data_IF_255858528633
#
_entry.id   IF_255858528633
#
_cell.length_a   1.000
_cell.length_b   1.000
_cell.length_c   1.000
_cell.angle_alpha   90.00
_cell.angle_beta   90.00
_cell.angle_gamma   90.00
#
_symmetry.space_group_name_H-M   'P 1'
#
loop_
_entity.id
_entity.type
_entity.pdbx_description
1 polymer ?
#
# COMPACT_ATOMS: atom_id res chain seq x y z
N UNK A 1 30.71 38.01 -49.73
CA UNK A 1 30.61 36.88 -49.34
C UNK A 1 32.30 37.17 -47.82
N UNK A 2 31.89 37.87 -46.73
CA UNK A 2 32.36 37.52 -45.56
C UNK A 2 31.49 37.59 -44.37
N UNK A 3 31.52 36.32 -43.94
CA UNK A 3 30.83 36.11 -42.35
C UNK A 3 31.05 36.99 -41.48
N UNK A 4 29.95 37.80 -40.68
CA UNK A 4 29.74 38.70 -39.39
C UNK A 4 29.61 38.09 -38.38
N UNK A 5 29.91 37.01 -38.19
CA UNK A 5 30.25 36.29 -36.47
C UNK A 5 30.14 37.09 -35.25
N UNK A 6 29.21 38.62 -35.43
CA UNK A 6 29.53 39.44 -34.39
C UNK A 6 29.13 38.68 -32.91
N UNK A 7 29.71 37.97 -32.13
CA UNK A 7 29.00 37.57 -30.76
C UNK A 7 28.85 38.61 -30.14
N UNK A 8 27.43 39.05 -29.97
CA UNK A 8 27.13 40.28 -29.05
C UNK A 8 26.95 40.11 -27.48
N UNK A 9 27.77 39.43 -26.52
CA UNK A 9 27.17 39.41 -25.42
C UNK A 9 26.23 40.12 -24.87
N UNK A 10 25.13 39.94 -24.87
CA UNK A 10 23.83 40.75 -24.25
C UNK A 10 23.98 40.18 -22.83
N UNK A 11 24.19 41.35 -21.38
CA UNK A 11 24.79 41.37 -20.30
C UNK A 11 23.67 42.11 -19.63
N UNK A 12 22.64 41.77 -19.43
CA UNK A 12 21.34 41.88 -18.72
C UNK A 12 21.29 42.47 -17.18
N UNK A 13 21.84 43.66 -16.71
CA UNK A 13 22.16 44.15 -15.03
C UNK A 13 21.14 44.90 -14.88
N UNK A 14 20.05 44.83 -14.10
CA UNK A 14 19.03 45.79 -13.22
C UNK A 14 18.93 46.95 -13.93
N UNK A 15 18.01 46.64 -15.35
CA UNK A 15 16.99 47.32 -16.35
C UNK A 15 18.37 48.80 -16.94
N UNK A 16 19.41 48.60 -17.05
CA UNK A 16 20.66 49.38 -17.74
C UNK A 16 21.11 48.39 -18.70
N UNK A 17 20.76 49.11 -20.08
CA UNK A 17 21.56 48.00 -20.97
C UNK A 17 22.72 49.08 -21.29
N UNK A 18 24.04 48.53 -20.83
CA UNK A 18 25.14 49.08 -21.18
C UNK A 18 25.62 48.26 -22.30
N UNK A 19 26.04 48.47 -23.76
CA UNK A 19 27.30 47.82 -24.91
C UNK A 19 28.42 48.25 -24.24
N UNK A 20 29.38 47.12 -23.82
CA UNK A 20 30.47 47.64 -23.37
C UNK A 20 31.31 47.22 -24.66
N UNK A 21 31.91 48.27 -25.51
CA UNK A 21 33.20 47.81 -26.34
C UNK A 21 34.00 47.49 -25.70
N UNK A 22 34.32 45.88 -25.93
CA UNK A 22 36.19 45.63 -25.56
C UNK A 22 36.97 46.57 -26.94
N UNK A 23 36.95 47.67 -26.65
CA UNK A 23 38.39 48.28 -27.73
C UNK A 23 39.64 47.79 -27.66
N UNK A 24 39.93 47.02 -28.86
CA UNK A 24 41.23 46.36 -28.94
C UNK A 24 41.89 47.79 -29.69
N UNK A 25 43.48 48.28 -29.13
CA UNK A 25 43.57 49.52 -29.29
C UNK A 25 44.21 49.68 -31.28
N UNK A 26 43.94 50.61 -31.98
CA UNK A 26 44.73 51.14 -33.15
C UNK A 26 43.78 51.16 -34.54
N UNK A 27 43.24 52.29 -34.66
CA UNK A 27 43.33 52.79 -35.95
C UNK A 27 43.09 54.49 -35.53
N UNK A 28 43.81 55.53 -36.42
CA UNK A 28 43.52 56.94 -36.61
C UNK A 28 42.53 57.39 -37.21
N UNK A 29 41.79 58.35 -36.69
CA UNK A 29 40.65 58.77 -37.54
C UNK A 29 40.89 60.24 -37.21
N UNK A 30 41.24 61.60 -37.38
CA UNK A 30 41.19 62.81 -37.14
C UNK A 30 39.83 63.41 -36.94
N UNK A 31 39.97 64.47 -35.45
CA UNK A 31 39.01 65.40 -35.87
C UNK A 31 39.16 66.51 -36.67
N UNK A 32 38.12 66.80 -37.53
CA UNK A 32 37.71 68.55 -37.47
C UNK A 32 36.57 68.53 -37.57
N UNK A 33 35.79 69.91 -37.21
CA UNK A 33 34.89 70.59 -37.38
C UNK A 33 33.28 69.77 -36.47
N UNK A 34 32.88 70.67 -35.63
CA UNK A 34 31.26 70.14 -35.00
C UNK A 34 30.57 70.39 -35.86
N UNK A 35 29.81 69.40 -35.24
CA UNK A 35 28.14 69.80 -35.60
C UNK A 35 27.32 68.33 -34.88
N UNK A 36 26.94 69.02 -33.25
CA UNK A 36 25.98 68.19 -32.57
C UNK A 36 24.99 67.32 -33.30
N UNK A 37 25.04 66.57 -33.75
CA UNK A 37 23.74 65.19 -34.02
C UNK A 37 23.21 64.99 -33.13
N UNK A 38 22.25 65.46 -32.89
CA UNK A 38 21.11 64.83 -32.13
C UNK A 38 20.63 63.66 -32.21
N UNK A 39 21.62 62.50 -31.63
CA UNK A 39 20.97 61.11 -31.95
C UNK A 39 19.84 61.08 -31.69
N UNK A 40 18.55 60.98 -32.33
CA UNK A 40 17.13 60.63 -32.42
C UNK A 40 17.33 59.26 -31.53
N UNK A 41 17.21 59.01 -30.20
CA UNK A 41 17.54 57.50 -29.79
C UNK A 41 15.78 56.71 -29.86
N UNK A 42 15.72 56.51 -31.22
CA UNK A 42 14.63 55.81 -31.16
C UNK A 42 14.95 54.19 -30.11
N UNK A 43 13.72 54.45 -28.77
CA UNK A 43 14.20 53.50 -28.04
C UNK A 43 13.52 51.95 -28.51
N UNK A 44 14.24 51.74 -29.26
CA UNK A 44 13.60 50.20 -29.78
C UNK A 44 13.79 49.72 -28.57
N UNK A 45 12.17 49.45 -27.89
CA UNK A 45 12.12 48.48 -26.82
C UNK A 45 12.23 46.91 -27.31
N UNK A 46 13.23 46.06 -27.07
CA UNK A 46 13.43 45.07 -26.72
C UNK A 46 12.04 44.19 -26.43
N UNK A 47 11.69 43.51 -26.27
CA UNK A 47 10.32 42.93 -25.01
C UNK A 47 11.66 41.87 -23.99
N UNK A 48 11.50 42.07 -22.91
CA UNK A 48 12.45 41.55 -21.44
C UNK A 48 11.63 39.96 -21.61
N UNK A 49 12.57 39.57 -21.25
CA UNK A 49 12.54 38.10 -21.17
C UNK A 49 11.21 38.02 -19.37
N UNK A 50 9.94 37.60 -19.40
CA UNK A 50 9.41 37.36 -18.45
C UNK A 50 10.12 35.62 -17.72
N UNK A 51 10.53 36.23 -16.03
CA UNK A 51 11.38 35.66 -15.57
C UNK A 51 10.90 35.51 -13.99
N UNK A 52 9.60 35.89 -13.78
CA UNK A 52 8.82 36.35 -12.53
C UNK A 52 9.61 36.86 -11.94
N UNK A 53 10.84 37.43 -11.77
CA UNK A 53 12.04 38.27 -10.81
C UNK A 53 12.53 36.71 -9.94
N UNK A 54 12.97 35.87 -10.91
CA UNK A 54 13.88 35.08 -10.47
C UNK A 54 14.91 34.46 -11.40
N UNK A 55 15.05 35.40 -12.80
CA UNK A 55 16.05 35.41 -13.32
C UNK A 55 16.53 36.55 -13.26
N UNK A 56 18.07 36.94 -13.48
CA UNK A 56 18.50 37.87 -14.13
C UNK A 56 19.11 37.80 -15.37
N UNK A 57 19.10 36.43 -15.66
CA UNK A 57 19.61 36.24 -17.26
C UNK A 57 18.88 35.19 -18.16
N UNK A 58 18.97 35.56 -19.39
CA UNK A 58 17.57 34.65 -20.07
C UNK A 58 18.26 34.46 -21.85
N UNK A 59 18.02 33.26 -22.50
CA UNK A 59 18.27 33.10 -23.98
C UNK A 59 17.33 33.34 -25.00
N UNK A 60 17.32 33.60 -26.18
CA UNK A 60 16.72 33.32 -26.86
C UNK A 60 16.79 32.00 -27.53
N UNK A 61 16.01 31.41 -27.95
CA UNK A 61 15.22 30.11 -28.70
C UNK A 61 14.60 30.48 -29.72
N UNK A 62 14.72 30.45 -30.90
CA UNK A 62 13.96 30.75 -32.08
C UNK A 62 13.18 29.74 -32.30
N UNK A 63 13.25 28.44 -32.14
CA UNK A 63 12.40 27.45 -31.98
C UNK A 63 10.99 27.45 -31.82
N UNK A 64 11.37 27.82 -29.81
CA UNK A 64 10.12 28.36 -29.37
C UNK A 64 9.07 29.77 -29.84
N UNK A 65 9.92 30.48 -30.41
CA UNK A 65 9.88 31.91 -30.97
C UNK A 65 8.45 31.70 -32.09
N UNK A 66 9.41 30.56 -32.82
CA UNK A 66 8.25 29.91 -34.02
C UNK A 66 6.46 29.61 -33.06
N UNK A 67 7.19 28.24 -32.28
CA UNK A 67 5.64 27.57 -31.97
C UNK A 67 5.03 28.80 -31.31
N UNK A 68 5.22 29.84 -30.80
CA UNK A 68 4.69 30.66 -29.61
C UNK A 68 3.85 31.74 -31.12
N UNK A 69 3.87 31.46 -31.92
CA UNK A 69 3.31 32.60 -33.28
C UNK A 69 4.02 33.66 -33.38
N UNK A 70 5.25 33.95 -33.07
CA UNK A 70 6.31 34.91 -33.19
C UNK A 70 6.11 35.98 -32.15
N UNK A 71 5.36 35.19 -30.89
CA UNK A 71 5.24 35.97 -29.58
C UNK A 71 6.27 36.02 -28.95
N UNK A 72 7.07 35.18 -28.60
CA UNK A 72 7.95 34.78 -27.64
C UNK A 72 9.03 33.90 -27.93
N UNK A 73 10.12 33.90 -27.39
CA UNK A 73 10.97 32.81 -27.74
C UNK A 73 12.01 32.87 -26.51
N UNK A 74 11.75 33.91 -25.25
CA UNK A 74 12.84 33.60 -23.96
C UNK A 74 12.90 32.51 -23.21
N UNK A 75 14.38 32.39 -22.73
CA UNK A 75 14.11 31.02 -22.03
C UNK A 75 14.63 31.51 -20.32
N UNK A 76 14.60 31.60 -19.74
CA UNK A 76 15.22 31.68 -18.31
C UNK A 76 16.36 31.13 -17.76
N UNK A 77 17.25 31.47 -17.49
CA UNK A 77 18.89 30.67 -17.12
C UNK A 77 19.22 30.83 -15.93
N UNK A 78 19.58 29.66 -15.01
CA UNK A 78 19.51 29.91 -13.63
C UNK A 78 18.48 30.38 -12.61
N UNK A 79 17.28 30.13 -12.61
CA UNK A 79 16.09 30.31 -11.69
C UNK A 79 16.63 30.07 -10.75
N UNK A 80 16.28 31.17 -9.52
CA UNK A 80 16.50 31.12 -8.34
C UNK A 80 15.62 31.16 -7.21
N UNK A 81 15.10 31.12 -6.08
CA UNK A 81 14.53 31.21 -5.52
C UNK A 81 13.76 29.40 -5.08
N UNK A 82 14.39 28.97 -5.21
CA UNK A 82 13.56 27.18 -5.98
C UNK A 82 12.71 27.11 -6.37
N UNK A 83 12.92 28.13 -7.91
CA UNK A 83 11.94 27.64 -9.04
C UNK A 83 12.60 26.96 -10.19
N UNK A 84 11.38 27.04 -11.57
CA UNK A 84 12.02 26.20 -12.28
C UNK A 84 10.61 25.96 -13.46
N UNK A 85 11.43 25.46 -15.10
CA UNK A 85 10.90 26.11 -16.03
C UNK A 85 11.17 27.04 -17.03
N UNK A 86 10.60 27.42 -17.87
CA UNK A 86 11.15 28.03 -19.14
C UNK A 86 10.99 29.93 -18.88
N UNK A 87 10.29 29.90 -18.01
CA UNK A 87 9.51 31.44 -17.04
C UNK A 87 9.77 31.29 -15.80
N UNK A 88 9.94 30.71 -15.00
CA UNK A 88 10.78 30.37 -13.86
C UNK A 88 9.35 30.37 -12.74
N UNK A 89 8.13 29.58 -13.55
CA UNK A 89 7.10 29.65 -13.20
C UNK A 89 6.22 28.67 -12.19
N UNK A 90 6.97 27.54 -11.79
CA UNK A 90 6.76 26.89 -10.96
C UNK A 90 8.09 26.27 -10.08
N UNK A 91 7.37 25.31 -9.05
CA UNK A 91 8.70 25.17 -7.90
C UNK A 91 9.52 23.55 -8.44
N UNK A 92 10.43 23.89 -8.22
CA UNK A 92 11.84 22.72 -8.91
C UNK A 92 10.99 21.57 -7.87
N UNK A 93 12.05 20.03 -8.10
CA UNK A 93 11.29 19.37 -7.46
C UNK A 93 12.10 19.25 -5.71
N UNK A 94 11.19 19.05 -4.95
CA UNK A 94 11.41 19.02 -3.52
C UNK A 94 11.22 20.13 -2.75
N UNK A 95 9.83 21.01 -3.75
CA UNK A 95 9.50 22.15 -3.21
C UNK A 95 8.22 22.70 -3.74
N UNK A 96 7.38 23.26 -2.82
CA UNK A 96 5.78 23.36 -3.46
C UNK A 96 5.38 24.94 -3.43
N UNK A 97 4.28 25.25 -4.14
CA UNK A 97 3.58 26.52 -4.09
C UNK A 97 3.24 27.15 -2.69
N UNK A 98 3.61 28.11 -2.56
CA UNK A 98 2.92 28.81 -1.16
C UNK A 98 2.21 29.83 -1.75
N UNK A 99 0.76 29.65 -1.66
CA UNK A 99 -0.89 30.05 -2.53
C UNK A 99 -0.42 31.82 -1.54
N UNK A 100 -0.14 31.55 -0.21
CA UNK A 100 0.10 33.12 0.41
C UNK A 100 0.81 34.27 -0.43
N UNK A 101 1.88 33.79 -1.29
CA UNK A 101 2.52 34.45 -2.20
C UNK A 101 2.73 34.89 -3.18
N UNK A 102 2.82 35.77 -4.26
CA UNK A 102 2.64 35.78 -5.55
C UNK A 102 3.62 35.11 -5.99
N UNK A 103 3.65 34.42 -7.37
CA UNK A 103 5.05 33.75 -7.83
C UNK A 103 6.17 34.26 -8.14
N UNK A 104 6.07 35.87 -8.15
CA UNK A 104 7.79 36.82 -8.25
C UNK A 104 7.74 36.82 -7.10
N UNK A 105 7.20 36.29 -5.82
CA UNK A 105 8.54 36.45 -4.50
C UNK A 105 9.28 35.65 -4.23
N UNK A 106 10.37 35.83 -3.82
CA UNK A 106 11.88 35.28 -3.57
C UNK A 106 11.20 34.09 -2.45
N UNK A 107 10.15 33.62 -1.87
CA UNK A 107 10.25 32.66 -1.07
C UNK A 107 8.67 31.93 -1.59
N UNK A 108 8.16 32.21 -2.68
CA UNK A 108 6.86 32.04 -3.19
C UNK A 108 7.16 29.79 -3.50
N UNK A 109 8.40 29.31 -3.15
CA UNK A 109 8.79 28.45 -3.30
C UNK A 109 9.07 28.02 -1.93
N UNK A 110 8.68 26.85 -1.16
CA UNK A 110 8.62 26.47 0.35
C UNK A 110 9.28 24.61 -0.06
N UNK A 111 9.95 24.36 0.34
CA UNK A 111 10.55 23.17 0.56
C UNK A 111 9.50 22.53 1.26
N UNK A 112 9.23 20.84 0.33
CA UNK A 112 8.79 19.81 0.99
C UNK A 112 9.71 19.10 2.25
N UNK A 113 9.34 19.62 3.37
CA UNK A 113 9.78 18.55 4.30
C UNK A 113 9.49 17.45 5.28
N UNK A 114 9.56 16.68 3.89
CA UNK A 114 8.65 15.19 3.77
C UNK A 114 9.34 14.08 5.04
N UNK A 115 9.20 13.50 5.99
CA UNK A 115 9.56 12.73 7.54
C UNK A 115 10.19 11.68 6.33
N UNK A 116 11.36 11.31 7.64
CA UNK A 116 12.39 10.47 6.74
C UNK A 116 12.00 9.33 6.83
N UNK A 117 11.17 8.87 7.48
CA UNK A 117 11.22 7.55 8.06
C UNK A 117 9.37 7.60 7.69
N UNK A 118 8.45 8.51 7.75
CA UNK A 118 6.91 8.43 7.37
C UNK A 118 6.61 8.46 6.24
N UNK A 119 7.33 9.31 5.21
CA UNK A 119 7.15 9.34 4.02
C UNK A 119 7.84 8.31 2.94
N UNK A 120 7.35 7.87 1.93
CA UNK A 120 7.65 7.08 0.69
C UNK A 120 8.45 8.18 -0.10
N UNK A 121 9.08 9.15 -0.23
CA UNK A 121 9.84 9.91 -0.99
C UNK A 121 9.61 11.29 -0.71
N UNK A 122 10.61 11.88 -0.79
CA UNK A 122 11.35 13.19 -0.72
C UNK A 122 10.66 14.50 -1.55
N UNK A 123 9.90 14.39 -2.74
CA UNK A 123 8.99 14.84 -3.42
C UNK A 123 7.53 14.95 -2.97
N UNK A 124 7.40 16.20 -2.67
CA UNK A 124 5.57 16.42 -2.13
C UNK A 124 5.21 16.92 -3.28
N UNK A 125 3.72 17.37 -3.45
CA UNK A 125 2.78 17.65 -4.58
C UNK A 125 2.99 19.08 -4.52
N UNK A 126 3.44 19.80 -5.76
CA UNK A 126 3.87 21.43 -5.93
C UNK A 126 2.81 22.09 -5.73
N UNK A 127 1.45 21.69 -5.39
CA UNK A 127 0.48 22.43 -5.11
C UNK A 127 0.05 22.65 -3.89
N UNK A 128 0.05 21.05 -2.78
CA UNK A 128 -0.51 21.23 -2.32
C UNK A 128 0.25 20.95 -0.71
N UNK A 129 1.54 20.28 -1.43
CA UNK A 129 2.66 20.21 -0.37
C UNK A 129 2.67 19.24 0.39
N UNK A 130 2.05 18.58 -0.15
CA UNK A 130 1.44 16.91 0.37
C UNK A 130 2.69 15.77 0.09
N UNK A 131 3.21 15.44 1.30
CA UNK A 131 4.60 14.49 1.12
C UNK A 131 3.71 13.24 0.71
N UNK A 132 4.06 11.88 -0.08
CA UNK A 132 3.50 11.09 -0.85
C UNK A 132 4.14 9.89 1.26
N UNK A 133 2.94 9.76 1.98
CA UNK A 133 2.73 9.40 3.27
C UNK A 133 2.63 7.62 2.92
N UNK A 134 3.47 6.75 3.71
CA UNK A 134 3.34 5.58 4.11
C UNK A 134 2.17 5.03 4.65
N UNK A 135 1.79 3.92 4.60
CA UNK A 135 0.90 3.12 4.97
C UNK A 135 0.27 3.47 6.71
N UNK A 136 -0.68 3.97 7.20
CA UNK A 136 -1.31 4.46 8.70
C UNK A 136 -0.39 5.59 8.87
N UNK A 137 0.53 6.37 8.22
CA UNK A 137 0.74 7.96 8.21
C UNK A 137 -0.05 9.17 7.66
N UNK A 138 0.00 10.01 8.56
CA UNK A 138 -0.88 11.05 8.05
C UNK A 138 0.16 12.40 8.24
N UNK A 139 -1.00 13.43 7.86
CA UNK A 139 0.21 14.92 7.58
C UNK A 139 0.66 15.63 6.61
N UNK A 140 0.45 16.82 6.36
CA UNK A 140 0.99 17.05 4.92
C UNK A 140 2.93 17.02 4.90
N UNK A 141 3.65 16.57 6.16
CA UNK A 141 4.75 15.49 6.33
C UNK A 141 4.82 14.71 6.69
N UNK A 142 3.64 14.07 6.62
CA UNK A 142 4.23 12.60 6.99
C UNK A 142 4.59 12.24 8.45
N UNK A 143 4.55 13.42 9.72
CA UNK A 143 4.75 13.44 10.55
C UNK A 143 4.54 12.40 11.92
N UNK A 144 2.92 12.02 11.53
CA UNK A 144 2.25 11.25 12.43
C UNK A 144 1.60 10.08 12.61
N UNK A 145 1.28 9.45 12.88
CA UNK A 145 0.08 8.13 12.65
C UNK A 145 -1.35 8.70 12.34
N UNK A 146 -1.84 8.01 11.42
CA UNK A 146 -3.26 8.76 11.61
C UNK A 146 -4.02 8.10 12.79
N UNK A 147 -5.31 8.39 12.66
CA UNK A 147 -6.26 7.51 14.11
C UNK A 147 -6.67 6.13 13.74
N UNK A 148 -6.23 5.61 14.75
CA UNK A 148 -6.26 4.09 15.05
C UNK A 148 -4.85 3.44 14.41
N UNK A 149 -3.85 4.25 14.81
CA UNK A 149 -2.41 3.59 14.57
C UNK A 149 -1.90 4.17 15.49
N UNK A 150 -0.37 3.57 16.04
CA UNK A 150 0.59 3.55 16.82
C UNK A 150 1.66 3.60 16.41
N UNK A 151 2.84 4.17 16.94
CA UNK A 151 4.02 3.82 16.14
C UNK A 151 4.63 2.76 17.01
N UNK A 152 5.84 2.10 15.50
CA UNK A 152 6.42 1.68 16.00
C UNK A 152 7.74 1.52 15.50
N UNK A 153 8.53 0.87 16.23
CA UNK A 153 9.88 0.36 15.87
C UNK A 153 10.56 0.33 14.80
N UNK A 154 9.74 -0.12 13.75
CA UNK A 154 10.38 -0.20 12.45
C UNK A 154 10.62 0.73 11.68
N UNK A 155 11.94 0.80 10.90
CA UNK A 155 12.18 2.02 9.54
C UNK A 155 10.53 1.77 8.77
N UNK A 156 10.50 0.53 7.90
CA UNK A 156 10.02 0.06 6.62
C UNK A 156 8.45 0.26 7.27
N UNK A 157 7.76 -0.10 8.26
CA UNK A 157 6.50 0.51 8.46
C UNK A 157 6.22 0.88 10.21
N UNK A 158 6.18 2.18 9.85
CA UNK A 158 6.37 3.42 11.19
C UNK A 158 5.20 3.23 11.90
N UNK A 159 3.69 3.12 11.21
CA UNK A 159 2.67 3.08 12.21
C UNK A 159 1.53 2.10 11.60
N UNK A 160 1.33 1.22 12.55
CA UNK A 160 0.93 0.03 13.04
C UNK A 160 -0.26 0.07 13.34
N UNK A 161 -1.57 -0.54 13.17
CA UNK A 161 -3.10 -0.43 13.64
C UNK A 161 -2.94 -0.75 15.01
N UNK A 162 -3.57 -0.16 15.50
CA UNK A 162 -3.80 -0.20 17.24
C UNK A 162 -5.44 -1.29 17.03
N UNK A 163 -5.46 -2.17 17.88
CA UNK A 163 -5.94 -3.47 17.75
C UNK A 163 -7.06 -3.16 18.43
N UNK A 164 -8.59 -2.78 17.93
CA UNK A 164 -9.83 -2.36 18.37
C UNK A 164 -9.77 -3.19 19.74
N UNK A 165 -9.12 -2.84 21.00
CA UNK A 165 -9.85 -3.78 21.95
C UNK A 165 -11.34 -3.25 22.57
N UNK A 166 -12.12 -4.12 22.67
CA UNK A 166 -13.54 -3.92 22.77
C UNK A 166 -13.72 -3.81 24.09
N UNK A 167 -14.33 -2.47 25.15
CA UNK A 167 -13.94 -2.64 25.96
C UNK A 167 -15.21 -3.66 26.96
N UNK A 168 -14.54 -5.08 26.68
CA UNK A 168 -14.79 -6.05 27.80
C UNK A 168 -14.14 -6.90 28.28
N UNK A 169 -12.93 -7.27 29.40
CA UNK A 169 -11.66 -8.08 29.86
C UNK A 169 -10.74 -6.79 29.52
N UNK A 170 -10.92 -6.13 31.06
CA UNK A 170 -9.27 -5.58 31.45
C UNK A 170 -8.81 -7.22 31.80
N UNK A 171 -7.73 -7.42 31.65
CA UNK A 171 -6.74 -8.38 31.79
C UNK A 171 -5.14 -8.18 31.21
N UNK A 172 -5.05 -7.24 32.44
CA UNK A 172 -3.61 -6.81 32.19
C UNK A 172 -3.16 -8.29 32.98
N UNK A 173 -2.60 -9.40 32.50
CA UNK A 173 -1.53 -10.16 32.84
C UNK A 173 -0.09 -10.71 31.48
N UNK A 174 0.74 -10.80 31.70
CA UNK A 174 1.69 -11.32 31.40
C UNK A 174 1.44 -12.94 32.21
N UNK A 175 0.84 -13.41 31.15
CA UNK A 175 0.99 -14.87 31.31
C UNK A 175 1.01 -15.42 29.67
N UNK A 176 2.11 -15.79 29.20
CA UNK A 176 1.81 -17.02 28.21
C UNK A 176 0.38 -17.82 28.55
N UNK A 177 0.05 -18.20 27.96
CA UNK A 177 -1.40 -19.49 27.94
C UNK A 177 -0.11 -21.03 27.58
N UNK A 178 0.49 -21.19 29.00
CA UNK A 178 0.50 -22.50 28.71
C UNK A 178 -0.40 -23.52 28.59
N UNK A 179 0.34 -24.12 27.76
CA UNK A 179 -0.76 -25.45 26.66
C UNK A 179 -1.33 -25.35 25.80
N UNK A 180 -0.73 -24.60 24.39
CA UNK A 180 -1.71 -24.48 23.35
C UNK A 180 -1.02 -26.24 22.85
N UNK A 181 0.42 -26.50 23.44
CA UNK A 181 1.09 -27.65 22.08
C UNK A 181 0.05 -29.30 22.84
N UNK A 182 -0.94 -29.08 24.25
CA UNK A 182 -1.41 -30.30 24.26
C UNK A 182 -2.46 -30.20 23.58
N UNK A 183 -3.77 -28.94 23.08
CA UNK A 183 -4.68 -29.53 22.83
C UNK A 183 -4.48 -28.97 21.34
N UNK A 184 -3.96 -28.42 20.67
CA UNK A 184 -3.56 -28.32 19.22
C UNK A 184 -2.27 -28.40 18.20
N UNK A 185 -1.86 -29.66 17.89
CA UNK A 185 -0.88 -29.62 16.88
C UNK A 185 -0.90 -28.16 16.23
N UNK A 186 -0.12 -27.09 16.08
CA UNK A 186 -0.07 -26.40 14.67
C UNK A 186 0.54 -27.34 13.27
N UNK A 187 -0.58 -27.23 12.55
CA UNK A 187 0.61 -28.09 11.37
C UNK A 187 1.73 -26.93 10.69
N UNK A 188 2.76 -26.99 11.39
CA UNK A 188 4.25 -26.83 11.09
C UNK A 188 4.40 -27.46 9.26
N UNK A 189 4.36 -26.74 8.08
CA UNK A 189 5.18 -27.19 6.80
C UNK A 189 3.82 -27.51 5.82
N UNK A 190 4.70 -28.02 5.17
CA UNK A 190 3.86 -28.48 3.85
C UNK A 190 3.15 -29.89 4.24
N UNK A 191 2.23 -29.40 4.54
CA UNK A 191 0.89 -30.79 4.99
C UNK A 191 0.82 -31.68 3.53
N UNK A 192 1.52 -32.82 3.60
CA UNK A 192 1.23 -33.98 2.12
C UNK A 192 0.17 -34.89 2.47
N UNK A 193 -0.88 -34.37 2.53
CA UNK A 193 -2.24 -35.83 2.36
C UNK A 193 -1.99 -37.20 1.97
N UNK A 194 -1.97 -37.78 2.60
CA UNK A 194 -1.84 -39.44 1.94
C UNK A 194 -2.73 -39.91 2.36
N UNK A 195 -3.38 -41.19 1.32
CA UNK A 195 -4.34 -42.24 1.59
C UNK A 195 -4.96 -42.73 2.64
N UNK A 196 -3.88 -42.82 3.75
CA UNK A 196 -4.43 -43.10 4.72
C UNK A 196 -5.05 -42.18 5.87
N UNK A 197 -4.33 -41.29 5.99
CA UNK A 197 -5.09 -39.92 6.89
C UNK A 197 -6.32 -39.29 5.75
N UNK A 198 -6.99 -39.45 4.56
CA UNK A 198 -8.07 -39.29 4.05
C UNK A 198 -9.40 -40.22 4.47
N UNK A 199 -8.90 -41.80 4.25
CA UNK A 199 -9.27 -42.49 5.14
C UNK A 199 -9.84 -43.10 6.16
N UNK A 200 -9.38 -42.13 7.01
CA UNK A 200 -9.48 -42.14 8.15
C UNK A 200 -10.45 -41.02 8.95
N UNK A 201 -10.85 -39.94 7.70
CA UNK A 201 -11.73 -38.76 7.96
C UNK A 201 -13.08 -39.24 8.02
N UNK A 202 -14.14 -38.62 7.89
CA UNK A 202 -15.69 -39.25 7.90
C UNK A 202 -16.17 -38.35 6.78
N UNK A 203 -15.88 -36.87 6.62
CA UNK A 203 -15.76 -35.74 5.44
C UNK A 203 -14.72 -35.19 5.05
N UNK A 204 -14.45 -34.88 4.17
CA UNK A 204 -13.70 -34.17 3.08
C UNK A 204 -13.71 -33.23 1.88
N UNK A 205 -14.16 -32.06 2.24
CA UNK A 205 -14.68 -31.12 1.87
C UNK A 205 -13.99 -30.28 1.11
N UNK A 206 -14.15 -28.96 0.33
CA UNK A 206 -14.01 -27.60 0.01
C UNK A 206 -14.69 -26.83 0.10
N UNK A 207 -14.40 -26.22 1.18
CA UNK A 207 -15.53 -24.83 1.12
C UNK A 207 -14.71 -23.01 0.72
N UNK A 208 -15.48 -22.27 1.25
CA UNK A 208 -15.45 -21.11 0.97
C UNK A 208 -15.67 -20.56 1.97
N UNK A 209 -14.93 -19.72 2.31
CA UNK A 209 -15.35 -18.79 3.84
C UNK A 209 -16.09 -17.49 3.51
N UNK A 210 -17.13 -17.25 4.34
CA UNK A 210 -17.99 -16.12 3.57
C UNK A 210 -18.16 -14.98 4.80
N UNK A 211 -18.42 -15.62 5.90
CA UNK A 211 -18.36 -14.76 7.36
C UNK A 211 -17.91 -15.47 8.91
N UNK A 212 -17.98 -14.65 9.58
CA UNK A 212 -17.86 -15.74 11.07
C UNK A 212 -18.78 -14.47 12.09
N UNK A 213 -19.27 -15.32 12.63
CA UNK A 213 -20.11 -15.46 14.00
C UNK A 213 -19.44 -15.70 15.52
N UNK A 214 -19.87 -15.16 16.35
CA UNK A 214 -19.05 -15.46 17.82
C UNK A 214 -20.07 -15.96 18.40
N UNK A 215 -20.96 -17.44 18.96
CA UNK A 215 -22.10 -17.78 19.55
C UNK A 215 -21.31 -18.95 20.91
N UNK A 216 -21.34 -17.97 21.39
CA UNK A 216 -20.84 -18.60 23.34
C UNK A 216 -19.28 -18.57 22.76
N UNK A 217 -18.46 -19.63 23.64
CA UNK A 217 -17.13 -20.29 23.10
C UNK A 217 -16.92 -21.26 21.57
N UNK A 218 -17.90 -20.57 20.43
CA UNK A 218 -17.70 -21.09 19.44
C UNK A 218 -17.65 -20.21 18.59
N UNK A 219 -17.04 -20.17 17.25
CA UNK A 219 -16.84 -19.36 16.40
C UNK A 219 -17.86 -20.28 15.16
N UNK A 220 -18.83 -19.33 14.54
CA UNK A 220 -20.07 -20.05 13.90
C UNK A 220 -19.03 -19.49 12.16
N UNK A 221 -18.80 -19.88 11.43
CA UNK A 221 -18.19 -19.53 10.14
C UNK A 221 -19.23 -19.95 9.25
N UNK A 222 -20.00 -19.35 8.70
CA UNK A 222 -20.65 -19.72 7.49
C UNK A 222 -19.98 -19.50 5.93
N UNK A 223 -20.15 -20.63 5.59
CA UNK A 223 -19.33 -21.28 4.62
C UNK A 223 -19.94 -21.95 3.33
N UNK A 224 -19.49 -21.78 2.30
CA UNK A 224 -19.83 -22.20 0.74
C UNK A 224 -19.20 -23.18 0.48
N UNK A 225 -19.84 -24.87 0.38
CA UNK A 225 -19.23 -25.93 0.06
C UNK A 225 -19.65 -26.15 -1.42
N UNK A 226 -18.02 -26.05 -2.09
CA UNK A 226 -17.69 -25.76 -3.53
C UNK A 226 -17.97 -27.39 -3.71
N UNK A 227 -17.33 -28.34 -3.09
CA UNK A 227 -16.94 -29.53 -3.68
C UNK A 227 -16.92 -30.47 -2.35
N UNK A 228 -17.55 -31.71 -2.72
CA UNK A 228 -17.35 -33.02 -1.70
C UNK A 228 -17.02 -34.24 -2.03
N UNK A 229 -15.69 -34.17 -1.58
CA UNK A 229 -14.73 -35.36 -1.84
C UNK A 229 -14.92 -36.70 -1.27
N UNK A 230 -15.72 -36.28 -0.15
CA UNK A 230 -16.13 -37.81 0.64
C UNK A 230 -17.14 -37.03 2.15
N UNK A 231 -18.22 -38.08 1.90
CA UNK A 231 -18.95 -37.71 3.31
C UNK A 231 -19.42 -39.62 3.68
N UNK A 232 -19.09 -39.56 5.08
CA UNK A 232 -19.29 -41.05 5.05
C UNK A 232 -20.41 -40.48 6.67
N UNK A 233 -21.73 -41.12 6.60
CA UNK A 233 -23.03 -40.74 7.44
C UNK A 233 -23.89 -39.48 6.40
N UNK A 234 -24.55 -38.66 6.95
CA UNK A 234 -25.42 -37.29 6.00
C UNK A 234 -24.27 -37.14 4.83
N UNK A 235 -25.77 -37.15 4.32
CA UNK A 235 -24.73 -36.18 2.39
C UNK A 235 -25.07 -34.96 2.55
N UNK A 236 -23.37 -34.81 2.75
CA UNK A 236 -23.47 -33.15 2.75
C UNK A 236 -24.00 -32.87 1.33
N UNK A 237 -24.70 -31.45 1.19
CA UNK A 237 -25.27 -30.87 0.32
C UNK A 237 -24.25 -29.91 -0.27
N UNK A 238 -24.05 -29.52 -1.38
CA UNK A 238 -23.57 -28.29 -2.07
C UNK A 238 -24.03 -27.08 -1.78
N UNK A 239 -23.39 -26.14 -1.28
CA UNK A 239 -23.96 -24.41 -1.29
C UNK A 239 -23.78 -24.56 0.04
N UNK A 240 -24.48 -23.25 0.71
CA UNK A 240 -24.49 -22.92 2.42
C UNK A 240 -24.29 -23.98 3.12
N UNK A 241 -23.16 -23.70 4.13
CA UNK A 241 -23.49 -24.62 5.52
C UNK A 241 -22.13 -23.60 6.57
N UNK A 242 -22.45 -24.64 7.49
CA UNK A 242 -21.86 -23.74 8.90
C UNK A 242 -20.57 -24.80 9.04
N UNK A 243 -19.63 -24.24 9.65
CA UNK A 243 -18.63 -25.16 9.98
C UNK A 243 -18.45 -24.11 11.16
N UNK A 244 -18.18 -24.79 12.55
CA UNK A 244 -17.78 -24.45 13.87
C UNK A 244 -16.61 -25.16 14.20
N UNK A 245 -15.96 -23.52 15.16
CA UNK A 245 -14.61 -23.84 15.58
C UNK A 245 -14.40 -23.71 16.76
N UNK A 246 -14.10 -23.84 17.81
CA UNK A 246 -14.14 -23.78 19.24
C UNK A 246 -12.96 -22.29 19.35
N UNK A 247 -13.53 -21.32 20.01
CA UNK A 247 -12.48 -20.20 20.02
C UNK A 247 -11.09 -20.36 20.96
N UNK A 248 -10.94 -21.28 21.85
CA UNK A 248 -9.69 -21.55 22.20
C UNK A 248 -8.97 -22.01 21.34
N UNK A 249 -9.25 -22.96 20.12
CA UNK A 249 -8.73 -23.55 18.96
C UNK A 249 -8.34 -22.39 18.40
N UNK A 250 -9.28 -21.11 17.94
CA UNK A 250 -8.94 -19.74 16.62
C UNK A 250 -7.67 -19.07 17.83
N UNK A 251 -7.78 -18.75 18.98
CA UNK A 251 -6.84 -17.91 19.96
C UNK A 251 -5.44 -18.91 19.66
N UNK A 252 -5.11 -20.21 19.43
CA UNK A 252 -4.39 -20.65 19.42
C UNK A 252 -3.82 -20.92 17.88
N UNK A 253 -4.24 -19.98 17.18
CA UNK A 253 -3.93 -19.75 15.78
C UNK A 253 -4.33 -21.03 15.16
N UNK A 254 -5.31 -22.30 15.32
CA UNK A 254 -5.22 -23.47 14.90
C UNK A 254 -6.37 -23.89 14.58
N UNK A 255 -7.09 -23.48 13.46
CA UNK A 255 -7.07 -23.05 12.10
C UNK A 255 -6.71 -21.31 12.25
N UNK A 256 -5.63 -21.30 11.29
CA UNK A 256 -5.90 -19.51 10.33
C UNK A 256 -6.43 -19.43 9.06
N UNK A 257 -7.68 -19.55 9.76
CA UNK A 257 -9.35 -19.38 8.66
C UNK A 257 -8.71 -17.95 8.47
N UNK A 258 -9.13 -17.77 6.92
CA UNK A 258 -9.47 -15.99 6.84
C UNK A 258 -10.25 -16.12 5.85
N UNK A 259 -11.39 -15.09 6.05
CA UNK A 259 -12.26 -14.78 5.42
C UNK A 259 -12.23 -14.90 3.64
N UNK A 260 -13.07 -14.72 2.66
CA UNK A 260 -13.01 -14.76 1.44
C UNK A 260 -12.20 -15.82 0.87
N UNK A 261 -11.56 -16.64 1.49
CA UNK A 261 -10.52 -17.52 0.92
C UNK A 261 -10.82 -18.64 0.91
N UNK A 262 -10.46 -20.15 0.17
CA UNK A 262 -10.90 -21.61 0.41
C UNK A 262 -10.20 -22.01 0.94
N UNK A 263 -10.84 -22.93 1.70
CA UNK A 263 -9.97 -24.23 2.55
C UNK A 263 -10.65 -25.66 2.28
N UNK A 264 -9.93 -26.73 2.34
CA UNK A 264 -9.60 -27.96 2.50
C UNK A 264 -10.29 -28.34 4.56
N UNK A 265 -11.19 -28.63 4.18
CA UNK A 265 -12.21 -29.38 5.17
C UNK A 265 -12.10 -30.80 5.84
N UNK A 266 -11.09 -31.36 6.81
CA UNK A 266 -11.73 -32.60 6.68
C UNK A 266 -11.70 -33.17 8.14
N UNK A 267 -12.98 -33.70 8.50
CA UNK A 267 -12.96 -34.13 10.17
C UNK A 267 -13.60 -35.60 10.00
N UNK A 268 -13.97 -35.71 11.78
CA UNK A 268 -14.86 -36.78 12.17
C UNK A 268 -16.37 -36.09 11.93
N UNK A 269 -17.46 -36.87 12.34
CA UNK A 269 -18.43 -36.40 12.27
C UNK A 269 -18.51 -36.97 13.91
N UNK A 270 -17.90 -36.36 15.19
CA UNK A 270 -18.63 -36.52 16.72
C UNK A 270 -19.84 -35.96 16.42
N UNK A 271 -20.81 -36.55 16.47
CA UNK A 271 -22.33 -35.93 17.03
C UNK A 271 -23.18 -37.52 17.04
N UNK A 272 -22.81 -37.55 18.42
CA UNK A 272 -23.47 -39.07 18.75
C UNK A 272 -24.71 -39.30 18.21
N UNK A 273 -24.64 -40.79 18.00
CA UNK A 273 -25.58 -42.10 17.68
C UNK A 273 -24.61 -43.12 18.26
N UNK A 274 -25.50 -43.71 19.31
CA UNK A 274 -25.12 -45.34 20.26
C UNK A 274 -24.81 -45.43 21.49
N UNK A 275 -26.02 -45.78 21.71
CA UNK A 275 -26.01 -46.46 23.55
C UNK A 275 -24.94 -47.37 23.90
N UNK A 276 -24.24 -47.49 24.99
CA UNK A 276 -23.49 -48.06 25.89
C UNK A 276 -23.56 -47.15 27.04
N UNK A 277 -24.00 -48.39 28.15
CA UNK A 277 -23.45 -48.38 29.71
C UNK A 277 -22.10 -48.06 30.08
N UNK A 278 -21.79 -47.43 30.90
CA UNK A 278 -20.79 -47.44 32.32
C UNK A 278 -19.29 -47.35 32.20
N UNK A 279 -18.68 -47.22 33.00
CA UNK A 279 -19.19 -46.44 34.20
C UNK A 279 -17.76 -44.73 35.01
N UNK A 280 -18.62 -44.18 35.29
CA UNK A 280 -17.21 -43.40 36.63
C UNK A 280 -16.54 -42.40 36.81
N UNK A 281 -16.98 -41.17 37.16
CA UNK A 281 -16.09 -40.41 37.85
C UNK A 281 -15.23 -38.92 37.21
N UNK A 282 -15.07 -37.98 37.34
CA UNK A 282 -15.80 -37.36 38.77
C UNK A 282 -16.37 -35.99 38.36
N UNK A 283 -17.01 -35.25 39.45
CA UNK A 283 -17.57 -34.00 39.53
C UNK A 283 -17.22 -32.56 39.44
N UNK A 284 -17.89 -31.71 38.69
CA UNK A 284 -17.83 -30.12 38.89
C UNK A 284 -18.00 -29.22 37.64
N UNK A 285 -19.32 -28.53 38.11
CA UNK A 285 -19.46 -27.57 37.06
C UNK A 285 -20.42 -27.02 35.87
N UNK A 286 -22.07 -27.56 36.52
CA UNK A 286 -23.01 -27.69 35.59
C UNK A 286 -22.43 -26.34 34.94
N UNK A 287 -22.93 -26.38 33.80
CA UNK A 287 -23.62 -25.56 32.96
C UNK A 287 -24.58 -26.37 32.02
N UNK A 288 -25.64 -26.18 32.40
CA UNK A 288 -27.26 -26.20 31.74
C UNK A 288 -26.85 -26.39 30.06
N UNK A 289 -26.86 -27.29 29.49
CA UNK A 289 -26.83 -27.34 27.70
C UNK A 289 -28.53 -27.14 27.52
N UNK A 290 -28.56 -25.97 26.71
CA UNK A 290 -29.80 -26.17 25.51
C UNK A 290 -29.42 -27.16 25.11
N UNK A 291 -30.57 -28.13 24.65
CA UNK A 291 -30.62 -28.85 23.66
C UNK A 291 -30.90 -28.10 21.93
N UNK A 292 -29.83 -28.66 21.35
CA UNK A 292 -30.10 -28.22 19.73
C UNK A 292 -29.06 -29.06 19.07
N UNK A 293 -29.60 -29.63 18.30
CA UNK A 293 -28.70 -30.00 17.15
C UNK A 293 -27.69 -29.23 16.49
N UNK A 294 -26.76 -29.04 16.85
CA UNK A 294 -25.64 -28.42 15.86
C UNK A 294 -25.28 -28.29 14.71
N UNK A 295 -26.20 -28.51 14.05
CA UNK A 295 -26.05 -28.94 12.36
C UNK A 295 -25.07 -28.14 11.73
N UNK A 296 -24.14 -28.25 11.00
CA UNK A 296 -23.06 -28.31 10.51
C UNK A 296 -21.68 -28.84 10.61
N UNK A 297 -20.46 -28.87 10.15
CA UNK A 297 -19.58 -29.08 9.79
C UNK A 297 -18.39 -28.88 11.30
N UNK A 298 -17.44 -29.33 12.08
CA UNK A 298 -17.20 -29.55 13.29
C UNK A 298 -15.61 -29.70 13.13
N UNK A 299 -14.80 -28.58 13.08
CA UNK A 299 -13.16 -28.91 12.90
C UNK A 299 -13.06 -28.41 14.90
N UNK A 300 -12.93 -29.80 14.81
CA UNK A 300 -12.16 -29.88 16.34
C UNK A 300 -10.61 -30.66 16.02
N UNK A 301 -9.69 -31.14 17.25
CA UNK A 301 -9.22 -31.27 17.30
C UNK A 301 -8.22 -32.33 16.59
N UNK A 302 -9.21 -33.24 15.84
CA UNK A 302 -9.21 -34.28 14.90
C UNK A 302 -9.14 -33.94 13.92
N UNK A 303 -9.96 -32.76 13.45
CA UNK A 303 -9.93 -31.88 12.08
C UNK A 303 -9.00 -30.67 11.49
N UNK A 304 -8.89 -31.13 10.08
CA UNK A 304 -7.70 -30.52 9.11
C UNK A 304 -8.48 -29.76 8.13
N UNK A 305 -8.34 -28.76 8.95
CA UNK A 305 -8.61 -27.03 8.01
C UNK A 305 -7.40 -26.17 7.64
N UNK A 306 -7.52 -26.39 6.05
CA UNK A 306 -5.82 -26.34 5.65
C UNK A 306 -6.37 -25.04 4.16
N UNK A 307 -5.32 -24.10 4.10
CA UNK A 307 -5.74 -23.38 2.81
C UNK A 307 -5.55 -24.57 1.57
N UNK A 308 -6.81 -24.49 1.06
CA UNK A 308 -6.65 -24.55 -0.49
C UNK A 308 -5.96 -24.59 -1.92
N UNK A 309 -5.46 -25.74 -2.21
CA UNK A 309 -4.33 -25.85 -3.41
C UNK A 309 -5.08 -26.53 -4.30
N UNK A 310 -4.60 -26.00 -5.70
CA UNK A 310 -5.20 -26.48 -6.73
C UNK A 310 -4.91 -27.83 -7.16
N UNK A 311 -3.56 -28.39 -6.69
CA UNK A 311 -2.73 -29.92 -6.80
C UNK A 311 -3.65 -30.63 -5.70
N UNK A 312 -4.77 -30.06 -5.08
CA UNK A 312 -5.39 -30.99 -4.05
C UNK A 312 -6.67 -31.45 -5.10
N UNK A 313 -7.34 -30.98 -5.80
CA UNK A 313 -8.29 -31.30 -6.55
C UNK A 313 -7.91 -32.75 -7.49
N UNK A 314 -6.90 -32.70 -7.82
CA UNK A 314 -6.85 -34.33 -8.48
C UNK A 314 -6.05 -35.29 -7.63
N UNK A 315 -5.77 -34.93 -6.23
CA UNK A 315 -5.08 -35.99 -5.47
C UNK A 315 -6.31 -36.02 -4.88
N UNK A 316 -7.31 -35.47 -4.08
CA UNK A 316 -8.23 -36.53 -3.71
C UNK A 316 -9.21 -36.81 -4.45
N UNK A 317 -9.84 -36.13 -5.31
CA UNK A 317 -10.34 -37.35 -6.89
C UNK A 317 -9.48 -38.86 -7.14
N UNK A 318 -8.82 -38.47 -7.20
CA UNK A 318 -7.83 -40.07 -6.94
C UNK A 318 -7.98 -40.90 -5.71
N UNK A 319 -8.29 -40.44 -4.48
CA UNK A 319 -8.22 -41.02 -3.65
C UNK A 319 -9.74 -41.36 -3.23
N UNK A 320 -10.99 -41.02 -3.76
CA UNK A 320 -12.09 -40.84 -3.93
C UNK A 320 -12.32 -42.29 -4.61
N UNK A 321 -11.73 -41.93 -5.65
CA UNK A 321 -11.73 -43.43 -7.04
C UNK A 321 -11.05 -44.91 -5.89
N UNK A 322 -10.25 -44.34 -5.16
CA UNK A 322 -9.59 -45.67 -4.86
C UNK A 322 -10.60 -46.11 -3.23
N UNK A 323 -11.31 -45.07 -2.54
CA UNK A 323 -11.85 -45.84 -1.73
C UNK A 323 -13.68 -46.41 -2.34
N UNK A 324 -13.89 -45.93 -3.35
CA UNK A 324 -14.85 -47.06 -4.11
C UNK A 324 -14.32 -48.03 -4.59
N UNK A 325 -12.84 -48.14 -4.62
CA UNK A 325 -12.34 -49.38 -5.22
C UNK A 325 -12.20 -50.77 -3.76
N UNK A 326 -12.29 -50.43 -2.61
CA UNK A 326 -12.10 -50.98 -1.13
C UNK A 326 -10.62 -50.68 -0.62
N UNK A 327 -9.96 -49.63 -1.13
CA UNK A 327 -8.93 -49.41 -1.13
C UNK A 327 -8.19 -48.66 0.55
N UNK A 328 -9.68 -48.73 1.48
CA UNK A 328 -9.52 -47.74 2.51
C UNK A 328 -9.38 -48.73 3.61
N UNK A 329 -9.60 -49.93 3.19
CA UNK A 329 -9.21 -51.18 4.64
C UNK A 329 -7.69 -51.62 4.67
N UNK A 330 -6.74 -51.10 3.75
CA UNK A 330 -5.06 -52.04 3.46
C UNK A 330 -4.42 -50.30 4.01
N UNK A 331 -5.35 -49.48 4.87
CA UNK A 331 -4.47 -48.35 5.56
C UNK A 331 -4.33 -48.08 6.61
#
# INVERSE_FOLDING_TARGET
TVSADLVAQLVCDQGKLGLFPNLVPGFPFSLDGGEAFTAHKSHVSYPTCNCNLHARRCRFNMELYKLSGRKSGGVCMNCRHNTAGRHCHYCKEGFYRDMARPITHRRACKACDCHPVGAAGKTCNQTTGQCPCKDGVTGITCNRCAKGYQQSRSPVAPCIKIPVVNPTVVVSSTEEPADCESYCKPVKGNLKINMKKYCKKDYAVQVNVLDMETVGDWAKFSVNLVSVYKSRGEPLKRGDNILWVHMKDLACKCPKIQMSKRFLVMGGSEGGTGTGTGPGVGPGGGATSPGGERIGLMADKNSLVIQWRDVWTRRLRKFQRKEKKGKCSKA
#
